data_IF_707527244075
#
_entry.id   IF_707527244075
#
_cell.length_a   1.000
_cell.length_b   1.000
_cell.length_c   1.000
_cell.angle_alpha   90.00
_cell.angle_beta   90.00
_cell.angle_gamma   90.00
#
_symmetry.space_group_name_H-M   'P 1'
#
loop_
_entity.id
_entity.type
_entity.pdbx_description
1 polymer ?
#
# COMPACT_ATOMS: atom_id res chain seq x y z
N UNK A 1 4.07 66.94 23.98
CA UNK A 1 5.43 67.56 23.55
C UNK A 1 5.90 68.08 21.90
N UNK A 2 5.59 69.17 21.91
CA UNK A 2 6.04 69.36 20.07
C UNK A 2 8.12 68.72 20.06
N UNK A 3 7.77 68.80 18.52
CA UNK A 3 9.01 69.42 18.12
C UNK A 3 9.22 69.36 16.53
N UNK A 4 8.70 69.82 15.48
CA UNK A 4 9.12 69.85 14.42
C UNK A 4 10.16 69.32 13.70
N UNK A 5 10.28 68.97 12.45
CA UNK A 5 10.65 69.60 11.54
C UNK A 5 11.14 69.22 10.16
N UNK A 6 10.69 69.68 9.16
CA UNK A 6 10.75 69.21 7.37
C UNK A 6 12.50 69.01 6.59
N UNK A 7 12.70 68.21 5.89
CA UNK A 7 13.47 68.69 4.97
C UNK A 7 13.05 67.49 3.79
N UNK A 8 13.68 67.47 2.77
CA UNK A 8 13.63 67.13 1.58
C UNK A 8 15.02 66.78 0.74
N UNK A 9 15.06 65.68 0.20
CA UNK A 9 15.61 65.81 -1.30
C UNK A 9 15.70 64.51 -1.88
N UNK A 10 15.09 64.57 -3.50
CA UNK A 10 15.15 64.14 -4.44
C UNK A 10 16.43 63.44 -5.00
N UNK A 11 16.71 62.78 -5.17
CA UNK A 11 18.16 62.21 -6.21
C UNK A 11 17.25 61.03 -7.05
N UNK A 12 17.11 61.25 -8.54
CA UNK A 12 17.41 60.15 -9.41
C UNK A 12 18.17 59.92 -10.27
N UNK A 13 18.69 58.48 -10.07
CA UNK A 13 19.86 57.99 -10.92
C UNK A 13 19.29 56.94 -11.39
N UNK A 14 18.73 57.40 -12.83
CA UNK A 14 18.88 56.62 -14.10
C UNK A 14 20.40 55.89 -14.61
N UNK A 15 20.33 54.51 -14.44
CA UNK A 15 21.43 53.61 -14.65
C UNK A 15 20.72 52.21 -15.73
N UNK A 16 21.06 52.81 -17.09
CA UNK A 16 20.65 51.53 -17.62
C UNK A 16 21.61 50.75 -17.62
N UNK A 17 21.58 49.58 -17.42
CA UNK A 17 22.27 48.46 -17.13
C UNK A 17 21.86 46.98 -18.42
N UNK A 18 22.14 47.26 -19.65
CA UNK A 18 22.03 46.40 -21.12
C UNK A 18 22.66 44.64 -20.06
N UNK A 19 21.65 44.10 -19.48
CA UNK A 19 22.00 42.59 -19.06
C UNK A 19 21.24 41.73 -20.02
N UNK A 20 21.91 40.93 -20.97
CA UNK A 20 21.93 39.66 -21.71
C UNK A 20 20.55 39.23 -21.30
N UNK A 21 19.90 38.79 -22.61
CA UNK A 21 18.91 37.87 -22.05
C UNK A 21 19.87 36.32 -22.14
N UNK A 22 19.86 36.05 -20.34
CA UNK A 22 20.58 34.08 -20.45
C UNK A 22 19.60 33.61 -20.52
N UNK A 23 19.22 33.10 -22.19
CA UNK A 23 18.74 31.55 -22.45
C UNK A 23 19.15 30.77 -21.31
N UNK A 24 18.98 30.77 -20.35
CA UNK A 24 18.79 29.74 -19.51
C UNK A 24 17.85 28.52 -20.21
N UNK A 25 18.73 27.35 -20.45
CA UNK A 25 18.36 26.32 -21.09
C UNK A 25 17.45 25.69 -19.63
N UNK A 26 16.59 25.80 -19.43
CA UNK A 26 15.77 24.63 -18.57
C UNK A 26 16.18 23.54 -18.86
N UNK A 27 17.14 23.15 -18.28
CA UNK A 27 17.48 21.60 -18.53
C UNK A 27 16.42 20.80 -18.07
N UNK A 28 15.43 20.00 -18.03
CA UNK A 28 14.42 19.55 -17.81
C UNK A 28 14.95 18.81 -16.56
N UNK A 29 14.85 19.58 -15.28
CA UNK A 29 14.82 18.64 -13.91
C UNK A 29 14.29 17.43 -13.99
N UNK A 30 14.60 16.46 -14.37
CA UNK A 30 14.22 15.28 -14.28
C UNK A 30 13.58 14.60 -12.89
N UNK A 31 12.73 14.88 -13.14
CA UNK A 31 11.55 14.68 -11.93
C UNK A 31 11.85 13.29 -11.36
N UNK A 32 12.74 13.04 -10.64
CA UNK A 32 12.79 11.50 -10.27
C UNK A 32 11.76 11.01 -9.45
N UNK A 33 11.43 10.61 -10.82
CA UNK A 33 9.78 10.44 -10.62
C UNK A 33 9.30 8.94 -9.78
N UNK A 34 9.47 9.51 -9.12
CA UNK A 34 8.60 8.49 -7.91
C UNK A 34 7.44 7.73 -8.60
N UNK A 35 7.52 6.62 -8.82
CA UNK A 35 6.64 5.56 -9.00
C UNK A 35 5.33 5.94 -8.54
N UNK A 36 3.72 6.62 -9.06
CA UNK A 36 2.78 6.51 -8.84
C UNK A 36 1.90 5.45 -8.05
N UNK A 37 1.42 5.84 -6.97
CA UNK A 37 0.68 4.28 -6.57
C UNK A 37 -0.12 4.20 -7.71
N UNK A 38 -0.56 2.88 -7.97
CA UNK A 38 -2.13 2.12 -8.29
C UNK A 38 -3.28 2.76 -7.98
N UNK A 39 -3.97 3.22 -8.89
CA UNK A 39 -5.35 3.26 -8.92
C UNK A 39 -6.14 2.21 -8.49
N UNK A 40 -6.96 1.49 -7.23
CA UNK A 40 -8.22 0.65 -6.81
C UNK A 40 -8.54 0.12 -8.01
N UNK A 41 -8.47 0.93 -8.64
CA UNK A 41 -9.66 0.51 -9.82
C UNK A 41 -8.88 -0.56 -11.20
N UNK A 42 -7.68 -0.46 -10.75
CA UNK A 42 -6.57 -1.25 -12.32
C UNK A 42 -5.95 -2.46 -11.28
N UNK A 43 -6.46 -2.09 -9.81
CA UNK A 43 -5.89 -3.49 -9.13
C UNK A 43 -6.83 -4.91 -9.57
N UNK A 44 -6.40 -5.60 -9.47
CA UNK A 44 -7.43 -7.09 -9.13
C UNK A 44 -6.70 -7.85 -8.03
N UNK A 45 -7.76 -8.08 -7.18
CA UNK A 45 -7.55 -8.52 -5.89
C UNK A 45 -8.14 -9.82 -5.62
N UNK A 46 -7.24 -10.96 -5.32
CA UNK A 46 -7.66 -12.32 -5.26
C UNK A 46 -7.67 -12.81 -4.13
N UNK A 47 -8.27 -13.73 -3.14
CA UNK A 47 -8.37 -14.51 -2.50
C UNK A 47 -8.88 -15.69 -2.20
N UNK A 48 -8.16 -16.71 -2.01
CA UNK A 48 -8.14 -18.29 -1.88
C UNK A 48 -8.01 -19.30 -0.63
N UNK A 49 -8.47 -19.93 0.23
CA UNK A 49 -7.71 -20.89 1.24
C UNK A 49 -6.87 -21.41 0.31
N UNK A 50 -5.67 -21.79 1.26
CA UNK A 50 -4.69 -23.11 0.94
C UNK A 50 -5.20 -24.45 1.18
N UNK A 51 -3.99 -25.05 0.69
CA UNK A 51 -4.43 -26.44 1.61
C UNK A 51 -4.47 -26.83 2.74
N UNK A 52 -3.74 -26.03 4.34
CA UNK A 52 -3.95 -26.00 4.86
C UNK A 52 -5.09 -24.94 5.58
N UNK A 53 -6.06 -25.20 6.44
CA UNK A 53 -7.65 -24.30 6.26
C UNK A 53 -6.69 -23.17 7.21
N UNK A 54 -5.81 -22.97 7.55
CA UNK A 54 -5.58 -22.02 8.93
C UNK A 54 -4.71 -20.87 7.39
N UNK A 55 -4.72 -20.93 6.25
CA UNK A 55 -4.00 -20.57 5.37
C UNK A 55 -5.02 -19.92 4.20
N UNK A 56 -4.59 -18.48 4.31
CA UNK A 56 -4.99 -17.76 2.51
C UNK A 56 -4.48 -17.16 1.77
N UNK A 57 -4.48 -17.70 0.83
CA UNK A 57 -3.59 -16.94 0.13
C UNK A 57 -4.19 -15.74 -0.41
N UNK A 58 -3.72 -14.78 -0.76
CA UNK A 58 -3.85 -13.37 -1.68
C UNK A 58 -3.31 -12.87 -2.54
N UNK A 59 -3.44 -12.34 -3.77
CA UNK A 59 -2.99 -11.47 -4.58
C UNK A 59 -3.44 -10.20 -5.38
N UNK A 60 -2.84 -9.87 -5.54
CA UNK A 60 -2.96 -8.37 -6.43
C UNK A 60 -2.53 -8.16 -7.56
N UNK A 61 -3.52 -8.25 -8.50
CA UNK A 61 -2.00 -8.17 -10.25
C UNK A 61 -3.13 -6.45 -10.65
N UNK A 62 -1.75 -5.97 -11.14
CA UNK A 62 -1.74 -4.70 -11.52
C UNK A 62 -2.60 -4.81 -13.28
N UNK A 63 -3.57 -4.39 -13.43
CA UNK A 63 -3.93 -4.11 -14.50
C UNK A 63 -4.12 -3.17 -15.50
N UNK A 64 -3.04 -2.14 -14.69
CA UNK A 64 -2.86 -1.17 -15.62
C UNK A 64 -1.91 -1.57 -17.10
N UNK A 65 -1.67 -0.54 -17.75
CA UNK A 65 -0.11 -1.03 -18.93
C UNK A 65 1.17 -0.40 -18.18
N UNK A 66 1.33 0.65 -16.87
CA UNK A 66 2.00 1.30 -16.01
C UNK A 66 2.71 0.83 -14.77
N UNK A 67 3.71 0.98 -14.68
CA UNK A 67 4.26 0.27 -13.72
C UNK A 67 3.85 1.41 -12.28
N UNK A 68 3.10 0.70 -11.14
CA UNK A 68 2.90 1.61 -10.39
C UNK A 68 3.35 0.81 -9.06
N UNK A 69 2.90 1.66 -7.77
CA UNK A 69 3.30 0.73 -6.35
C UNK A 69 1.72 0.56 -5.48
N UNK A 70 2.04 -0.35 -4.58
CA UNK A 70 1.25 -0.30 -3.55
C UNK A 70 1.72 -0.75 -1.92
N UNK A 71 0.97 -1.00 -1.13
CA UNK A 71 1.81 -0.77 0.04
C UNK A 71 2.55 -2.35 0.39
N UNK A 72 3.40 -2.31 0.74
CA UNK A 72 4.29 -3.35 0.81
C UNK A 72 3.69 -4.13 2.24
N UNK A 73 2.64 -4.10 2.75
CA UNK A 73 2.14 -4.71 3.45
C UNK A 73 0.61 -4.55 3.40
N UNK A 74 -0.03 -5.89 3.00
CA UNK A 74 -1.41 -6.18 2.30
C UNK A 74 -2.06 -5.62 3.97
N UNK A 75 -2.94 -4.52 3.54
CA UNK A 75 -4.12 -5.03 4.84
C UNK A 75 -5.02 -5.66 4.57
N UNK A 76 -5.56 -6.80 5.69
CA UNK A 76 -6.39 -7.66 6.00
C UNK A 76 -7.12 -7.41 7.11
N UNK A 77 -8.38 -7.06 7.02
CA UNK A 77 -9.49 -7.43 8.16
C UNK A 77 -10.57 -8.87 8.25
N UNK A 78 -11.03 -8.82 8.86
CA UNK A 78 -11.91 -10.05 9.17
C UNK A 78 -13.61 -9.58 9.57
N UNK A 79 -14.14 -9.81 8.61
CA UNK A 79 -15.91 -9.47 8.96
C UNK A 79 -16.03 -8.42 9.87
N UNK A 80 -16.38 -8.73 10.96
CA UNK A 80 -16.87 -7.78 11.79
C UNK A 80 -15.73 -7.59 13.42
N UNK A 81 -14.95 -8.25 12.89
CA UNK A 81 -13.67 -8.25 14.25
C UNK A 81 -12.81 -6.99 13.85
N UNK A 82 -12.04 -6.20 14.81
CA UNK A 82 -11.56 -5.45 15.12
C UNK A 82 -10.24 -5.93 14.32
N UNK A 83 -9.40 -4.74 14.15
CA UNK A 83 -8.13 -5.09 13.48
C UNK A 83 -7.84 -6.00 12.42
N UNK A 84 -6.54 -5.93 11.95
CA UNK A 84 -5.80 -6.52 10.88
C UNK A 84 -5.02 -7.42 11.31
N UNK A 85 -4.81 -8.37 10.11
CA UNK A 85 -3.60 -9.14 10.23
C UNK A 85 -2.32 -8.46 10.51
N UNK A 86 -1.77 -8.79 11.16
CA UNK A 86 0.03 -8.29 11.40
C UNK A 86 0.84 -8.72 10.24
N UNK A 87 1.60 -8.42 10.39
CA UNK A 87 2.82 -8.36 9.51
C UNK A 87 3.80 -9.19 9.96
N UNK A 88 4.25 -9.93 9.35
CA UNK A 88 5.59 -11.16 9.85
C UNK A 88 6.09 -11.11 8.38
N UNK A 89 8.06 -10.77 8.35
CA UNK A 89 8.15 -9.98 10.24
C UNK A 89 7.43 -8.44 10.17
N UNK A 90 7.18 -8.09 11.43
CA UNK A 90 7.21 -6.90 11.88
C UNK A 90 8.11 -6.18 10.55
N UNK A 91 7.26 -4.66 10.73
CA UNK A 91 7.97 -4.05 10.18
C UNK A 91 7.05 -2.83 9.55
N UNK A 92 7.10 -1.76 8.63
CA UNK A 92 6.26 -0.71 8.34
C UNK A 92 6.30 -0.67 7.00
N UNK A 93 5.07 0.00 7.03
CA UNK A 93 4.56 0.58 5.40
C UNK A 93 5.60 1.34 4.54
N UNK A 94 5.16 0.81 3.47
CA UNK A 94 6.36 1.73 1.93
C UNK A 94 5.80 0.54 0.91
N UNK A 95 6.33 1.85 -0.24
CA UNK A 95 6.01 1.18 -1.83
C UNK A 95 6.64 0.28 -2.05
N UNK A 96 5.42 -1.16 -2.40
CA UNK A 96 5.94 -2.18 -3.25
C UNK A 96 5.48 -1.87 -4.56
N UNK A 97 6.77 -2.00 -5.83
CA UNK A 97 6.77 -1.79 -6.80
C UNK A 97 5.69 -3.27 -7.63
N UNK A 98 5.35 -2.72 -8.63
CA UNK A 98 4.28 -3.95 -9.08
C UNK A 98 4.09 -3.39 -10.47
N UNK A 99 4.59 -4.08 -11.29
CA UNK A 99 5.25 -3.99 -12.76
C UNK A 99 3.53 -4.32 -13.53
N UNK A 100 3.44 -3.82 -14.76
CA UNK A 100 2.22 -4.28 -15.94
C UNK A 100 1.79 -5.45 -15.82
N UNK A 101 0.26 -6.03 -15.51
CA UNK A 101 0.31 -7.26 -15.75
C UNK A 101 1.35 -8.47 -14.85
N UNK A 102 1.80 -8.02 -13.67
CA UNK A 102 2.43 -8.64 -12.40
C UNK A 102 1.35 -8.59 -11.43
N UNK A 103 1.66 -10.29 -10.88
CA UNK A 103 0.63 -10.31 -9.41
C UNK A 103 1.84 -9.97 -8.09
N UNK A 104 1.70 -10.00 -7.56
CA UNK A 104 2.12 -10.22 -6.12
C UNK A 104 1.47 -11.04 -5.33
N UNK A 105 1.99 -11.63 -4.49
CA UNK A 105 1.31 -12.83 -3.64
C UNK A 105 1.77 -12.85 -1.86
N UNK A 106 0.78 -12.83 -1.10
CA UNK A 106 1.02 -12.79 0.21
C UNK A 106 0.13 -13.96 0.69
N UNK A 107 0.63 -14.41 2.33
CA UNK A 107 -0.45 -16.02 2.67
C UNK A 107 -0.31 -14.76 3.77
N UNK A 108 -1.58 -15.24 4.55
CA UNK A 108 -2.30 -14.75 5.92
C UNK A 108 -2.64 -16.47 6.22
N UNK A 109 -1.74 -16.60 7.73
CA UNK A 109 -2.41 -17.21 8.87
C UNK A 109 -3.47 -16.90 9.81
N UNK A 110 -4.41 -17.61 9.36
CA UNK A 110 -5.95 -16.75 10.06
C UNK A 110 -6.09 -17.20 11.31
N UNK A 111 -5.15 -18.38 12.04
CA UNK A 111 -5.32 -19.44 13.73
C UNK A 111 -3.91 -19.65 13.43
N UNK A 112 -3.47 -19.95 14.07
CA UNK A 112 -2.51 -20.81 14.88
C UNK A 112 -2.87 -22.38 14.91
N UNK A 113 -3.95 -22.47 16.09
CA UNK A 113 -4.49 -23.25 16.82
C UNK A 113 -5.86 -23.59 16.29
N UNK A 114 -6.54 -24.17 16.17
CA UNK A 114 -7.92 -24.58 15.42
C UNK A 114 -8.89 -24.71 16.93
N UNK A 115 -8.07 -25.31 17.68
CA UNK A 115 -8.56 -25.98 18.85
C UNK A 115 -8.70 -24.23 19.71
N UNK A 116 -8.11 -23.24 19.48
CA UNK A 116 -7.92 -21.51 20.26
C UNK A 116 -9.39 -21.50 20.81
N UNK A 117 -9.38 -21.47 22.77
CA UNK A 117 -10.65 -21.62 23.29
C UNK A 117 -11.28 -19.51 22.89
N UNK A 118 -10.34 -18.79 21.86
CA UNK A 118 -10.56 -17.35 21.64
C UNK A 118 -10.96 -17.11 20.40
N UNK A 119 -10.83 -18.38 19.65
CA UNK A 119 -10.79 -18.54 17.87
C UNK A 119 -12.14 -17.78 17.47
N UNK A 120 -12.54 -16.69 16.67
CA UNK A 120 -13.56 -16.44 16.72
C UNK A 120 -14.09 -16.94 14.89
N UNK A 121 -15.14 -16.71 14.54
CA UNK A 121 -15.29 -17.22 13.22
C UNK A 121 -16.13 -16.07 12.22
N UNK A 122 -15.71 -15.98 11.15
CA UNK A 122 -15.77 -14.77 10.50
C UNK A 122 -16.25 -15.43 9.14
N UNK A 123 -17.52 -14.56 8.14
CA UNK A 123 -18.12 -15.26 7.02
C UNK A 123 -17.35 -14.74 6.18
N UNK A 124 -16.75 -13.83 6.20
CA UNK A 124 -15.62 -13.23 5.32
C UNK A 124 -14.50 -12.13 5.80
N UNK A 125 -13.56 -12.27 4.91
CA UNK A 125 -12.16 -11.25 5.07
C UNK A 125 -12.09 -10.18 3.62
N UNK A 126 -11.87 -9.17 4.09
CA UNK A 126 -11.50 -7.62 3.35
C UNK A 126 -9.92 -7.52 2.73
N UNK A 127 -9.48 -8.04 1.61
CA UNK A 127 -8.29 -7.52 1.16
C UNK A 127 -8.13 -6.00 0.82
N UNK A 128 -6.92 -5.51 0.88
CA UNK A 128 -6.57 -4.33 0.20
C UNK A 128 -4.97 -3.92 0.04
N UNK A 129 -4.48 -4.07 -0.72
CA UNK A 129 -3.38 -3.41 -1.37
C UNK A 129 -2.96 -2.30 -1.02
N UNK A 130 -3.53 -1.64 -0.06
CA UNK A 130 -2.82 -0.22 0.00
C UNK A 130 -4.08 0.44 1.18
N UNK A 131 -3.21 0.73 2.18
CA UNK A 131 -4.38 0.98 3.32
C UNK A 131 -5.51 2.14 3.08
N UNK A 132 -4.87 3.37 2.13
CA UNK A 132 -5.49 4.29 1.28
C UNK A 132 -6.34 4.06 0.29
N UNK A 133 -6.68 2.84 -0.09
CA UNK A 133 -8.01 1.96 -0.95
C UNK A 133 -8.88 1.20 -0.24
N UNK A 134 -9.87 1.57 -1.28
CA UNK A 134 -11.13 0.33 -0.53
C UNK A 134 -10.31 -0.75 -0.77
N UNK A 135 -10.45 -2.14 0.22
CA UNK A 135 -10.42 -3.20 -0.59
C UNK A 135 -11.49 -4.10 -1.10
N UNK A 136 -11.49 -5.45 -1.12
CA UNK A 136 -12.13 -5.94 -1.79
C UNK A 136 -12.68 -7.44 -0.81
N UNK A 137 -13.89 -7.56 -0.44
CA UNK A 137 -14.17 -8.58 0.68
C UNK A 137 -14.10 -9.87 -0.34
N UNK A 138 -13.96 -11.29 0.35
CA UNK A 138 -14.30 -12.59 -0.15
C UNK A 138 -15.08 -13.45 1.00
N UNK A 139 -15.89 -13.76 0.73
CA UNK A 139 -16.91 -14.67 1.44
C UNK A 139 -16.59 -16.01 1.77
N UNK A 140 -16.36 -16.80 2.95
CA UNK A 140 -16.12 -17.91 3.12
C UNK A 140 -16.10 -19.07 2.32
N UNK A 141 -17.16 -18.88 1.29
CA UNK A 141 -17.53 -19.84 0.25
C UNK A 141 -16.72 -19.36 -1.19
N UNK A 142 -16.20 -18.21 -1.26
CA UNK A 142 -16.10 -17.41 -2.22
C UNK A 142 -14.04 -17.85 -1.63
N UNK A 143 -13.75 -18.20 -0.23
CA UNK A 143 -12.06 -18.66 -0.26
C UNK A 143 -12.10 -19.99 -0.01
N UNK A 144 -13.05 -20.90 -0.63
CA UNK A 144 -13.23 -22.38 -0.17
C UNK A 144 -12.86 -22.73 1.44
N UNK A 145 -13.18 -21.98 1.86
CA UNK A 145 -13.42 -22.34 3.62
C UNK A 145 -14.99 -22.32 4.16
N UNK A 146 -15.38 -23.22 3.32
CA UNK A 146 -16.76 -24.01 3.90
C UNK A 146 -17.61 -22.46 4.21
N UNK A 147 -18.39 -22.91 5.67
CA UNK A 147 -19.16 -21.92 6.16
C UNK A 147 -18.86 -20.41 7.05
N UNK A 148 -17.37 -20.56 7.26
CA UNK A 148 -16.93 -19.61 7.83
C UNK A 148 -15.28 -19.73 8.03
N UNK A 149 -14.39 -18.66 8.45
CA UNK A 149 -13.09 -18.50 8.26
C UNK A 149 -12.49 -18.72 9.82
N UNK A 150 -12.10 -19.64 10.57
CA UNK A 150 -11.62 -19.52 12.02
C UNK A 150 -10.61 -17.89 12.02
N UNK A 151 -10.65 -17.78 13.45
CA UNK A 151 -9.61 -16.31 13.18
C UNK A 151 -8.83 -16.39 14.44
N UNK A 152 -7.73 -16.20 14.80
CA UNK A 152 -7.22 -16.11 16.61
C UNK A 152 -5.71 -15.30 15.78
N UNK A 153 -5.11 -14.13 16.26
CA UNK A 153 -4.20 -13.78 16.55
C UNK A 153 -3.22 -13.82 15.15
N UNK A 154 -4.58 -13.13 13.77
CA UNK A 154 -4.31 -13.57 12.30
C UNK A 154 -2.74 -12.64 11.84
N UNK A 155 -1.90 -13.62 11.17
CA UNK A 155 -0.49 -12.97 10.69
C UNK A 155 -0.81 -12.85 9.10
N UNK A 156 0.08 -11.74 8.49
CA UNK A 156 0.12 -11.87 6.99
C UNK A 156 1.43 -11.38 6.74
N UNK A 157 2.34 -12.42 5.64
CA UNK A 157 3.54 -11.94 4.76
C UNK A 157 3.53 -10.51 3.68
N UNK A 158 4.48 -9.70 3.76
CA UNK A 158 4.50 -8.96 2.95
C UNK A 158 4.20 -9.48 1.77
N UNK A 159 4.40 -8.57 0.57
CA UNK A 159 4.19 -9.24 -0.99
C UNK A 159 5.46 -10.07 -1.31
N UNK A 160 5.01 -10.81 -2.15
CA UNK A 160 6.10 -11.62 -2.49
C UNK A 160 5.67 -11.99 -4.38
N UNK A 161 6.85 -12.62 -4.83
CA UNK A 161 7.08 -12.46 -6.25
C UNK A 161 5.80 -14.11 -6.72
N UNK A 162 5.99 -14.83 -5.75
CA UNK A 162 5.47 -16.01 -6.09
C UNK A 162 4.55 -16.58 -4.38
N UNK A 163 3.53 -17.28 -4.50
CA UNK A 163 2.94 -17.83 -3.42
C UNK A 163 3.93 -18.94 -3.10
N UNK A 164 4.51 -19.89 -3.14
CA UNK A 164 5.83 -20.42 -2.12
C UNK A 164 6.53 -19.48 -1.66
N UNK A 165 6.94 -17.99 -2.14
CA UNK A 165 7.21 -17.40 -1.36
C UNK A 165 7.09 -16.66 -0.54
N UNK A 166 6.04 -16.72 -0.49
CA UNK A 166 4.87 -15.87 0.94
C UNK A 166 4.63 -17.34 1.51
N UNK A 167 4.32 -18.36 1.04
CA UNK A 167 4.35 -20.09 2.03
C UNK A 167 5.84 -19.64 3.21
N UNK A 168 7.11 -19.94 2.29
CA UNK A 168 8.14 -19.95 3.14
C UNK A 168 8.18 -18.51 4.04
N UNK A 169 7.93 -17.68 3.60
CA UNK A 169 7.91 -16.45 4.68
C UNK A 169 7.02 -16.71 6.25
N UNK A 170 5.99 -17.81 6.10
CA UNK A 170 5.09 -17.70 6.78
C UNK A 170 5.66 -19.12 7.77
N UNK A 171 6.92 -19.67 7.29
CA UNK A 171 7.50 -20.69 7.65
C UNK A 171 6.63 -22.38 7.13
N UNK A 172 5.90 -22.20 5.99
CA UNK A 172 5.31 -23.06 5.21
C UNK A 172 6.01 -23.35 4.12
N UNK A 173 6.39 -24.95 4.22
CA UNK A 173 7.52 -25.24 3.11
C UNK A 173 9.06 -26.11 3.66
#
# INVERSE_FOLDING_TARGET
>A
MRIRTVLTLSAAATALLLAVPQSGSATPQQASGRIAKCAGKVLQLRAEQSADARVVHIGVTNRSPRTCTVDRIPTVTFGDLDGAALPTPAGESGPYRLGPGRTAFAAVRTIADPADPEARTVDSITVSADPSLFGRSFTAEQLGAGDAVLVWEPVTTWWKPSAAAADKALGLG
#
